data_IF_827472853305
#
_entry.id   IF_827472853305
#
_cell.length_a   1.000
_cell.length_b   1.000
_cell.length_c   1.000
_cell.angle_alpha   90.00
_cell.angle_beta   90.00
_cell.angle_gamma   90.00
#
_symmetry.space_group_name_H-M   'P 1'
#
loop_
_entity.id
_entity.type
_entity.pdbx_description
1 polymer ?
#
# COMPACT_ATOMS: atom_id res chain seq x y z
N UNK A 1 -4.22 -14.92 -9.77
CA UNK A 1 -3.85 -14.01 -8.91
C UNK A 1 -4.13 -13.83 -7.78
N UNK A 2 -3.62 -14.20 -6.92
CA UNK A 2 -4.00 -13.90 -5.50
C UNK A 2 -3.81 -12.56 -5.05
N UNK A 3 -4.48 -12.05 -4.59
CA UNK A 3 -4.79 -10.76 -4.20
C UNK A 3 -3.74 -10.82 -2.85
N UNK A 4 -2.98 -9.52 -2.73
CA UNK A 4 -2.34 -9.19 -2.06
C UNK A 4 -2.42 -9.17 -0.62
N UNK A 5 -3.98 -9.34 -0.11
CA UNK A 5 -3.96 -9.48 1.17
C UNK A 5 -3.96 -10.53 1.73
N UNK A 6 -4.17 -11.84 0.51
CA UNK A 6 -3.97 -13.37 0.83
C UNK A 6 -2.85 -13.46 1.04
N UNK A 7 -1.79 -12.77 0.22
CA UNK A 7 -0.25 -13.36 0.66
C UNK A 7 0.00 -12.49 1.86
N UNK A 8 -0.60 -11.25 2.23
CA UNK A 8 -0.04 -10.85 4.12
C UNK A 8 -0.50 -12.27 4.98
N UNK A 9 -1.60 -12.71 4.85
CA UNK A 9 -2.01 -13.50 5.79
C UNK A 9 -1.44 -14.46 5.58
N UNK A 10 -0.49 -15.07 4.49
CA UNK A 10 -0.03 -16.53 4.23
C UNK A 10 1.34 -15.98 4.91
N UNK A 11 1.59 -14.92 5.27
CA UNK A 11 2.97 -15.24 5.65
C UNK A 11 3.25 -15.86 7.09
N UNK A 12 4.20 -16.01 7.02
CA UNK A 12 4.77 -17.51 7.55
C UNK A 12 4.19 -18.87 7.62
N UNK A 13 3.24 -19.06 6.71
CA UNK A 13 2.90 -20.22 6.56
C UNK A 13 3.49 -20.71 5.30
N UNK A 14 3.59 -22.44 4.63
CA UNK A 14 3.89 -23.07 3.63
C UNK A 14 3.28 -22.39 2.38
N UNK A 15 4.69 -22.52 1.00
CA UNK A 15 3.30 -22.09 -0.30
C UNK A 15 4.61 -22.54 -0.95
N UNK A 16 3.63 -22.63 -2.01
CA UNK A 16 4.65 -23.24 -3.39
C UNK A 16 4.13 -21.96 -4.43
N UNK A 17 5.44 -21.50 -5.18
CA UNK A 17 5.56 -20.59 -5.84
C UNK A 17 6.29 -21.55 -7.36
N UNK A 18 5.58 -21.22 -8.18
CA UNK A 18 5.85 -21.34 -9.66
C UNK A 18 6.45 -20.12 -10.60
N UNK A 19 7.17 -20.15 -11.21
CA UNK A 19 7.93 -19.50 -11.81
C UNK A 19 7.32 -19.48 -13.75
N UNK A 20 7.08 -18.13 -14.68
CA UNK A 20 7.56 -18.44 -15.97
C UNK A 20 8.36 -19.43 -16.55
N UNK A 21 9.19 -19.29 -16.10
CA UNK A 21 10.30 -20.92 -16.63
C UNK A 21 9.71 -22.07 -16.27
N UNK A 22 8.97 -22.36 -15.53
CA UNK A 22 8.59 -23.49 -14.96
C UNK A 22 9.37 -24.09 -14.02
N UNK A 23 10.33 -23.26 -13.52
CA UNK A 23 10.75 -23.75 -11.88
C UNK A 23 9.79 -23.39 -11.02
N UNK A 24 10.15 -24.23 -9.62
CA UNK A 24 9.25 -23.90 -8.47
C UNK A 24 10.09 -23.87 -7.66
N UNK A 25 9.22 -23.66 -6.72
CA UNK A 25 9.96 -22.99 -5.16
C UNK A 25 9.00 -23.47 -3.66
N UNK A 26 9.45 -24.05 -3.25
CA UNK A 26 8.27 -24.54 -2.01
C UNK A 26 9.27 -23.81 -0.78
N UNK A 27 8.58 -23.30 -0.03
CA UNK A 27 9.12 -22.44 1.06
C UNK A 27 8.01 -22.12 2.40
N UNK A 28 8.23 -21.10 3.07
CA UNK A 28 7.59 -20.60 4.28
C UNK A 28 7.66 -18.87 3.82
N UNK A 29 6.71 -18.16 3.22
CA UNK A 29 6.42 -17.07 3.30
C UNK A 29 6.76 -16.12 4.38
N UNK A 30 8.10 -15.15 4.44
CA UNK A 30 8.67 -14.54 5.39
C UNK A 30 7.65 -12.99 5.04
N UNK A 31 7.99 -12.65 3.55
CA UNK A 31 7.29 -11.43 3.32
C UNK A 31 6.87 -11.14 1.98
N UNK A 32 5.52 -10.21 1.73
CA UNK A 32 5.65 -10.06 0.24
C UNK A 32 5.53 -8.07 -0.05
N UNK A 33 5.69 -7.63 -1.11
CA UNK A 33 5.39 -6.47 -1.00
C UNK A 33 4.04 -6.35 -1.94
N UNK A 34 4.30 -4.66 -2.41
CA UNK A 34 3.07 -4.34 -3.19
C UNK A 34 3.66 -4.59 -5.05
N UNK A 35 4.48 -5.02 -4.92
CA UNK A 35 4.54 -5.63 -6.64
C UNK A 35 4.46 -7.19 -6.91
N UNK A 36 4.56 -7.62 -5.82
CA UNK A 36 4.18 -9.31 -5.11
C UNK A 36 5.74 -9.95 -5.30
N UNK A 37 6.76 -9.00 -4.98
CA UNK A 37 7.66 -9.69 -4.87
C UNK A 37 8.01 -10.71 -3.78
N UNK A 38 8.11 -11.90 -3.28
CA UNK A 38 8.21 -12.40 -1.85
C UNK A 38 9.59 -12.54 -1.76
N UNK A 39 9.70 -12.85 -0.60
CA UNK A 39 10.51 -13.68 0.29
C UNK A 39 10.14 -14.72 1.08
N UNK A 40 10.63 -16.03 1.02
CA UNK A 40 10.75 -17.38 1.14
C UNK A 40 11.71 -17.77 2.04
N UNK A 41 12.04 -18.51 3.04
CA UNK A 41 12.56 -19.15 3.71
C UNK A 41 13.00 -20.94 3.88
N UNK A 42 13.25 -21.13 4.29
CA UNK A 42 13.40 -22.81 3.95
C UNK A 42 13.20 -23.30 2.76
N UNK A 43 13.53 -22.68 1.56
CA UNK A 43 13.03 -23.04 0.52
C UNK A 43 13.44 -24.49 -0.23
N UNK A 44 12.92 -25.10 -0.91
CA UNK A 44 12.89 -26.11 -1.92
C UNK A 44 12.69 -25.55 -3.13
N UNK A 45 14.01 -25.53 -4.24
CA UNK A 45 13.78 -25.42 -5.52
C UNK A 45 13.72 -26.90 -6.36
N UNK A 46 12.55 -26.95 -7.24
CA UNK A 46 12.75 -27.68 -8.73
C UNK A 46 12.66 -27.33 -9.74
N UNK A 47 14.04 -27.73 -10.32
CA UNK A 47 14.16 -27.75 -11.71
C UNK A 47 12.50 -28.05 -12.56
N UNK A 48 12.45 -26.86 -13.62
CA UNK A 48 11.56 -27.07 -15.35
C UNK A 48 10.87 -28.51 -15.38
N UNK A 49 12.02 -29.79 -15.21
CA UNK A 49 11.84 -30.85 -15.85
C UNK A 49 11.39 -31.69 -14.23
N UNK A 50 11.51 -31.48 -13.36
CA UNK A 50 11.00 -32.07 -11.86
C UNK A 50 12.09 -32.93 -11.21
N UNK A 51 13.36 -32.66 -11.89
CA UNK A 51 14.52 -33.95 -11.88
C UNK A 51 15.67 -33.29 -10.65
N UNK A 52 15.40 -32.00 -10.75
CA UNK A 52 16.44 -31.70 -10.00
C UNK A 52 16.17 -30.81 -8.66
N UNK A 53 16.87 -31.09 -7.62
CA UNK A 53 16.09 -30.42 -6.39
C UNK A 53 17.21 -29.40 -5.99
N UNK A 54 17.38 -28.25 -5.32
CA UNK A 54 18.16 -27.65 -4.34
C UNK A 54 17.39 -26.89 -2.93
N UNK A 55 17.85 -26.76 -2.13
CA UNK A 55 18.11 -26.59 -0.80
C UNK A 55 18.83 -25.35 -0.45
N UNK A 56 17.96 -24.25 0.17
CA UNK A 56 18.30 -22.72 0.03
C UNK A 56 17.53 -22.45 1.14
N UNK A 57 18.06 -21.58 2.43
CA UNK A 57 17.59 -20.98 3.71
C UNK A 57 16.56 -19.86 3.29
N UNK A 58 17.13 -18.84 1.89
CA UNK A 58 16.25 -17.83 2.00
C UNK A 58 16.41 -17.44 0.23
N UNK A 59 14.92 -16.81 -0.29
CA UNK A 59 15.01 -16.51 -1.56
C UNK A 59 14.05 -15.96 -1.85
N UNK A 60 14.14 -14.97 -2.55
CA UNK A 60 13.95 -13.42 -3.46
C UNK A 60 13.69 -13.67 -4.66
N UNK A 61 12.23 -13.60 -4.55
CA UNK A 61 11.46 -13.89 -5.77
C UNK A 61 11.15 -12.95 -6.43
N UNK A 62 11.01 -12.08 -7.70
CA UNK A 62 10.21 -10.94 -7.99
C UNK A 62 8.94 -11.19 -8.95
N UNK A 63 8.00 -10.60 -8.31
CA UNK A 63 6.84 -10.54 -8.57
C UNK A 63 6.76 -10.81 -10.59
N UNK A 64 7.32 -10.37 -11.25
CA UNK A 64 7.09 -10.06 -12.65
C UNK A 64 7.75 -11.61 -13.35
N UNK A 65 8.53 -12.23 -12.74
CA UNK A 65 8.68 -13.71 -12.95
C UNK A 65 7.87 -15.15 -12.25
N UNK A 66 6.95 -14.68 -12.04
CA UNK A 66 5.95 -15.86 -11.05
C UNK A 66 4.62 -16.01 -11.98
N UNK A 67 4.40 -16.40 -11.82
CA UNK A 67 3.33 -17.24 -12.88
C UNK A 67 2.10 -17.94 -12.43
N UNK A 68 2.37 -18.38 -10.85
CA UNK A 68 1.28 -18.05 -9.91
C UNK A 68 1.67 -18.56 -8.66
N UNK A 69 0.86 -18.51 -7.59
CA UNK A 69 1.32 -19.05 -6.37
C UNK A 69 0.14 -20.07 -6.21
N UNK A 70 0.90 -20.94 -5.22
CA UNK A 70 -0.48 -22.25 -4.52
C UNK A 70 -0.07 -22.31 -2.60
N UNK A 71 -1.35 -21.78 -2.03
CA UNK A 71 -1.35 -21.77 -0.76
C UNK A 71 -2.00 -23.17 -0.79
N UNK A 72 -1.87 -23.94 0.44
CA UNK A 72 -2.28 -25.06 1.42
C UNK A 72 -4.16 -24.30 1.26
N UNK A 73 -4.99 -25.34 0.86
CA UNK A 73 -6.84 -24.46 1.62
C UNK A 73 -6.89 -24.08 2.43
N UNK A 74 -6.25 -25.03 3.75
CA UNK A 74 -6.56 -24.40 5.38
C UNK A 74 -5.76 -23.12 5.36
N UNK A 75 -4.95 -22.62 4.92
CA UNK A 75 -4.34 -21.48 5.28
C UNK A 75 -5.28 -19.97 4.40
N UNK A 76 -6.25 -20.40 3.44
CA UNK A 76 -6.60 -19.67 2.50
C UNK A 76 -8.21 -19.51 3.64
N UNK A 77 -8.54 -20.76 4.11
CA UNK A 77 -9.72 -20.75 5.04
C UNK A 77 -9.36 -19.78 6.33
N UNK A 78 -8.14 -19.89 6.86
CA UNK A 78 -7.76 -19.12 8.01
C UNK A 78 -7.63 -17.51 7.87
N UNK A 79 -7.78 -16.98 6.84
CA UNK A 79 -7.24 -15.73 5.90
C UNK A 79 -8.80 -15.81 5.85
N UNK A 80 -9.60 -15.82 5.07
CA UNK A 80 -10.75 -15.71 4.95
C UNK A 80 -11.69 -15.17 6.09
N UNK A 81 -11.69 -16.03 7.25
CA UNK A 81 -12.03 -15.64 9.10
C UNK A 81 -11.36 -14.37 9.45
N UNK A 82 -10.16 -14.32 9.36
CA UNK A 82 -9.48 -13.45 9.98
C UNK A 82 -10.03 -12.21 8.99
N UNK A 83 -9.87 -12.07 8.27
CA UNK A 83 -10.42 -10.71 7.38
C UNK A 83 -12.32 -10.62 7.47
N UNK A 84 -12.92 -11.94 7.93
CA UNK A 84 -14.23 -11.48 8.45
C UNK A 84 -14.54 -11.21 9.58
N UNK A 85 -13.51 -11.59 10.71
CA UNK A 85 -13.57 -10.83 11.89
C UNK A 85 -13.01 -9.66 12.11
N UNK A 86 -12.59 -8.95 11.61
CA UNK A 86 -11.32 -7.83 11.28
C UNK A 86 -12.33 -6.92 10.50
N UNK A 87 -13.39 -7.04 9.71
CA UNK A 87 -14.61 -6.66 9.16
C UNK A 87 -15.75 -6.52 10.15
N UNK A 88 -15.98 -7.47 11.18
CA UNK A 88 -16.84 -7.28 12.46
C UNK A 88 -16.88 -6.57 13.04
N UNK A 89 -14.99 -6.72 13.53
CA UNK A 89 -14.75 -5.63 14.68
C UNK A 89 -14.88 -4.15 14.61
N UNK A 90 -14.67 -4.30 12.91
CA UNK A 90 -14.73 -2.56 12.14
C UNK A 90 -16.30 -2.25 12.33
N UNK A 91 -16.70 -2.92 12.02
CA UNK A 91 -18.68 -2.29 12.19
C UNK A 91 -19.07 -1.91 13.44
N UNK A 92 -18.41 -2.48 14.20
CA UNK A 92 -18.80 -2.43 15.65
C UNK A 92 -18.07 -1.25 16.48
N UNK A 93 -16.87 -0.46 16.01
CA UNK A 93 -16.41 0.60 16.37
C UNK A 93 -17.00 1.87 15.41
N UNK A 94 -17.10 1.44 14.41
CA UNK A 94 -18.29 2.66 13.40
C UNK A 94 -19.67 2.88 13.51
N UNK A 95 -19.91 2.08 14.65
CA UNK A 95 -21.46 2.15 15.03
C UNK A 95 -21.86 3.65 16.48
N UNK A 96 -20.98 3.52 16.76
CA UNK A 96 -20.85 4.53 18.12
C UNK A 96 -20.89 6.00 17.75
N UNK A 97 -20.92 6.46 16.54
CA UNK A 97 -20.70 8.28 16.35
C UNK A 97 -22.07 8.29 15.92
N UNK A 98 -23.22 8.01 16.01
CA UNK A 98 -24.10 8.73 15.24
C UNK A 98 -25.34 9.08 16.28
N UNK A 99 -25.10 9.84 16.96
CA UNK A 99 -26.37 9.98 17.92
C UNK A 99 -26.23 11.21 18.39
N UNK A 100 -26.08 11.99 18.46
CA UNK A 100 -26.88 13.59 18.84
C UNK A 100 -27.37 14.43 18.06
N UNK A 101 -28.27 13.94 18.03
CA UNK A 101 -29.83 15.08 17.33
C UNK A 101 -29.57 16.12 18.42
N UNK A 102 -29.16 17.17 18.17
CA UNK A 102 -29.60 18.51 19.05
C UNK A 102 -31.33 18.89 18.76
N UNK A 103 -32.07 19.19 19.84
CA UNK A 103 -33.29 19.79 19.90
C UNK A 103 -33.23 20.98 18.45
N UNK A 104 -34.51 20.83 17.95
CA UNK A 104 -34.70 22.17 16.95
C UNK A 104 -34.94 23.46 17.62
N UNK A 105 -33.89 24.21 18.13
CA UNK A 105 -34.01 25.41 18.24
C UNK A 105 -35.21 26.25 17.82
N UNK A 106 -36.23 26.60 18.34
CA UNK A 106 -36.94 27.64 17.96
C UNK A 106 -36.66 28.63 17.73
N UNK A 107 -36.13 29.39 16.21
CA UNK A 107 -35.78 31.13 15.96
C UNK A 107 -37.64 31.57 15.79
N UNK A 108 -37.47 32.67 16.99
CA UNK A 108 -38.52 33.54 16.34
C UNK A 108 -37.78 34.45 15.42
N UNK A 109 -38.36 34.93 14.94
CA UNK A 109 -38.24 36.24 14.06
C UNK A 109 -38.23 37.81 14.70
N UNK A 110 -36.97 37.96 14.47
CA UNK A 110 -36.75 39.60 14.34
C UNK A 110 -36.95 40.23 12.92
N UNK A 111 -37.36 41.49 12.98
CA UNK A 111 -37.82 41.86 11.82
C UNK A 111 -36.35 42.66 11.36
N UNK A 112 -36.29 43.01 9.85
CA UNK A 112 -35.42 43.70 9.30
C UNK A 112 -34.93 45.26 9.38
N UNK A 113 -34.14 45.54 10.36
CA UNK A 113 -33.74 46.91 9.91
C UNK A 113 -32.37 47.66 9.00
N UNK A 114 -33.15 48.18 8.05
CA UNK A 114 -32.03 48.70 7.27
C UNK A 114 -31.08 49.70 7.51
N UNK A 115 -30.01 49.91 7.06
CA UNK A 115 -29.29 51.55 7.55
C UNK A 115 -27.88 51.26 6.36
N UNK A 116 -27.97 51.74 5.45
CA UNK A 116 -27.15 52.23 4.61
C UNK A 116 -25.71 52.05 4.87
N UNK A 117 -24.79 51.86 3.84
CA UNK A 117 -23.88 53.13 3.39
C UNK A 117 -22.44 53.10 3.91
N UNK A 118 -21.88 52.50 2.70
CA UNK A 118 -20.05 52.53 2.92
C UNK A 118 -19.52 52.16 1.81
N UNK A 119 -18.63 53.24 1.36
CA UNK A 119 -17.83 53.42 0.18
C UNK A 119 -16.51 52.50 -0.26
N UNK A 120 -16.22 52.04 -1.58
CA UNK A 120 -15.56 51.45 -1.93
C UNK A 120 -14.15 52.15 -1.58
N UNK A 121 -13.13 51.18 -0.83
CA UNK A 121 -11.89 51.67 -0.85
C UNK A 121 -10.61 50.95 -1.77
N UNK A 122 -10.08 52.03 -2.51
CA UNK A 122 -9.01 51.88 -3.69
C UNK A 122 -8.25 51.26 -3.24
N UNK A 123 -7.55 50.19 -3.02
CA UNK A 123 -6.41 49.49 -2.46
C UNK A 123 -5.22 49.20 -3.58
N UNK A 124 -4.74 50.20 -3.80
CA UNK A 124 -3.63 50.09 -5.14
C UNK A 124 -1.91 49.18 -4.54
N UNK A 125 -1.58 48.66 -4.86
CA UNK A 125 0.01 48.40 -4.57
C UNK A 125 0.10 47.01 -4.87
N UNK A 126 0.96 46.51 -5.49
CA UNK A 126 2.38 47.02 -6.12
C UNK A 126 3.02 45.93 -6.56
N UNK A 127 3.97 45.83 -7.52
CA UNK A 127 4.38 44.42 -7.85
C UNK A 127 5.99 44.81 -7.50
N UNK A 128 6.59 43.52 -7.07
CA UNK A 128 7.90 43.24 -6.11
C UNK A 128 8.18 42.03 -6.49
N UNK A 129 9.34 41.83 -7.08
CA UNK A 129 10.83 41.41 -7.38
C UNK A 129 10.77 39.95 -7.15
N UNK A 130 11.43 39.68 -7.56
CA UNK A 130 12.51 40.16 -8.65
C UNK A 130 13.65 38.99 -7.41
N UNK A 131 13.90 37.65 -7.64
CA UNK A 131 14.68 36.61 -7.52
C UNK A 131 15.67 35.76 -8.61
N UNK A 132 16.56 36.24 -8.94
CA UNK A 132 17.72 35.63 -9.59
C UNK A 132 18.57 35.09 -8.94
N UNK A 133 19.20 33.64 -9.17
CA UNK A 133 20.18 33.54 -8.51
C UNK A 133 20.29 31.31 -8.53
N UNK A 134 21.27 31.40 -9.12
CA UNK A 134 22.04 30.14 -8.60
C UNK A 134 22.56 29.53 -9.86
N UNK A 135 23.04 30.13 -10.68
CA UNK A 135 24.42 28.64 -11.16
C UNK A 135 25.01 28.26 -10.72
N UNK A 136 25.55 26.74 -10.67
CA UNK A 136 26.83 25.92 -10.60
C UNK A 136 26.39 25.20 -11.17
N UNK A 137 27.24 24.78 -11.83
CA UNK A 137 28.50 24.57 -12.74
C UNK A 137 28.97 23.46 -12.13
N UNK A 138 29.18 22.35 -12.15
CA UNK A 138 30.76 21.66 -11.63
C UNK A 138 30.73 21.00 -12.93
N UNK A 139 31.64 20.47 -13.63
CA UNK A 139 32.11 19.68 -14.43
C UNK A 139 33.52 18.39 -13.87
N UNK A 140 32.92 17.30 -14.31
CA UNK A 140 34.54 16.69 -14.31
C UNK A 140 35.61 15.74 -13.32
N UNK A 141 35.83 14.94 -13.11
CA UNK A 141 36.63 13.77 -13.06
C UNK A 141 36.83 12.74 -13.83
N UNK A 142 37.88 12.35 -14.22
CA UNK A 142 38.15 11.38 -14.76
C UNK A 142 38.38 10.17 -14.12
N UNK A 143 38.15 8.94 -14.75
CA UNK A 143 38.45 8.04 -14.06
C UNK A 143 39.87 7.20 -14.57
N UNK A 144 40.34 6.53 -13.97
CA UNK A 144 41.56 6.21 -13.92
C UNK A 144 41.74 4.55 -14.45
N UNK A 145 42.40 4.49 -15.40
CA UNK A 145 42.43 3.41 -16.31
C UNK A 145 43.38 2.12 -15.24
N UNK A 146 43.20 0.56 -15.39
CA UNK A 146 44.21 0.02 -15.36
C UNK A 146 43.22 -1.16 -14.45
#
# INVERSE_FOLDING_TARGET
MLPLALLSAAQGKPMLVELKNGVTFNGHLVDCDNFMNVTLKDVYQTSADGERFWKMKEMFIKGNVIKYFRIADAVLDQAAEEQEKQRALGRQRGGARGGRGGPPGRGRGGPPRGGHGGQPGRGRGGPGGGGRGGRGGGPGGPGPRQ
#
